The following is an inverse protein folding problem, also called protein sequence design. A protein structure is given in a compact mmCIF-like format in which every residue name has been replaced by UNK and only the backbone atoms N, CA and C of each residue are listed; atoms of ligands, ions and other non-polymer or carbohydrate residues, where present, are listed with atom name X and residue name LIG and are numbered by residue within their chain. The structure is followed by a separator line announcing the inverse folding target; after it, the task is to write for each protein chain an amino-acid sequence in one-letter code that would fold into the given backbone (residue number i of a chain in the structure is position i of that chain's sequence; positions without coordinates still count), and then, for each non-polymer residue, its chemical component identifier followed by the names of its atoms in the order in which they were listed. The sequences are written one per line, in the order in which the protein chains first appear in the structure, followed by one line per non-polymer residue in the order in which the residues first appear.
data_IF_870469195184
#
_entry.id   IF_870469195184
#
_cell.length_a   1.000
_cell.length_b   1.000
_cell.length_c   1.000
_cell.angle_alpha   90.00
_cell.angle_beta   90.00
_cell.angle_gamma   90.00
#
_symmetry.space_group_name_H-M   'P 1'
#
loop_
_entity.id
_entity.type
_entity.pdbx_description
1 polymer ?
#
# COMPACT_ATOMS: atom_id res chain seq x y z
N UNK A 1 57.05 31.25 -17.23
CA UNK A 1 58.06 30.20 -16.62
C UNK A 1 56.82 29.78 -15.46
N UNK A 2 56.46 28.70 -15.44
CA UNK A 2 55.13 27.77 -14.33
C UNK A 2 55.60 27.59 -12.83
N UNK A 3 54.90 26.83 -12.21
CA UNK A 3 54.57 26.80 -10.64
C UNK A 3 54.56 27.06 -9.86
N UNK A 4 53.37 26.96 -8.79
CA UNK A 4 52.70 25.61 -8.72
C UNK A 4 51.95 26.18 -7.21
N UNK A 5 51.08 24.63 -6.91
CA UNK A 5 49.70 24.30 -5.76
C UNK A 5 48.86 25.79 -5.33
N UNK A 6 47.53 25.55 -5.36
CA UNK A 6 46.51 24.30 -4.92
C UNK A 6 45.65 24.55 -4.20
N UNK A 7 44.75 23.85 -3.95
CA UNK A 7 43.05 24.25 -3.38
C UNK A 7 43.21 24.26 -2.24
N UNK A 8 42.28 25.24 -1.38
CA UNK A 8 41.75 24.97 0.11
C UNK A 8 41.00 25.44 0.34
N UNK A 9 39.96 24.49 0.76
CA UNK A 9 38.55 24.02 1.02
C UNK A 9 38.35 24.86 2.39
N UNK A 10 37.85 26.05 2.17
CA UNK A 10 37.02 26.59 3.47
C UNK A 10 35.93 26.43 3.57
N UNK A 11 36.01 25.70 5.15
CA UNK A 11 34.94 25.29 6.16
C UNK A 11 33.82 25.94 6.56
N UNK A 12 32.49 25.04 6.24
CA UNK A 12 31.64 25.40 7.58
C UNK A 12 30.51 26.11 7.65
N UNK A 13 29.08 26.13 6.03
CA UNK A 13 27.86 26.53 6.37
C UNK A 13 27.47 26.03 7.70
N UNK A 14 27.34 26.75 8.74
CA UNK A 14 26.29 26.58 9.91
C UNK A 14 25.32 26.84 9.53
N UNK A 15 24.16 25.50 9.32
CA UNK A 15 22.73 25.87 9.63
C UNK A 15 22.40 25.57 10.98
N UNK A 16 21.52 26.14 11.20
CA UNK A 16 20.57 26.39 12.65
C UNK A 16 19.86 25.57 12.39
N UNK A 17 19.03 24.85 12.91
CA UNK A 17 17.80 24.33 12.94
C UNK A 17 17.14 24.86 13.61
N UNK A 18 16.44 26.24 13.28
CA UNK A 18 15.31 26.88 14.00
C UNK A 18 13.74 26.05 14.41
N UNK A 19 14.27 24.96 15.58
CA UNK A 19 12.75 24.67 15.92
C UNK A 19 12.40 26.05 16.67
N UNK A 20 11.09 26.21 15.45
CA UNK A 20 10.09 27.34 15.79
C UNK A 20 8.64 26.35 15.67
N UNK A 21 8.26 25.90 17.37
CA UNK A 21 6.67 25.05 17.84
C UNK A 21 5.81 26.39 17.12
N UNK A 22 5.26 26.10 15.99
CA UNK A 22 4.41 26.95 15.13
C UNK A 22 2.70 26.80 16.03
N UNK A 23 2.61 27.86 17.08
CA UNK A 23 1.30 28.12 17.42
C UNK A 23 -0.04 28.72 16.58
N UNK A 24 0.12 27.19 15.96
CA UNK A 24 -1.29 28.16 14.97
C UNK A 24 -1.27 27.56 13.66
N UNK A 25 -2.01 26.59 12.99
CA UNK A 25 -2.45 26.46 11.83
C UNK A 25 -1.45 26.55 10.13
N UNK A 26 0.07 26.53 10.87
CA UNK A 26 0.91 26.36 9.88
C UNK A 26 1.08 25.08 8.79
N UNK A 27 0.73 24.71 7.38
CA UNK A 27 1.36 24.10 6.91
C UNK A 27 2.86 23.27 7.48
N UNK A 28 3.03 22.35 7.41
CA UNK A 28 4.76 21.90 7.91
C UNK A 28 5.26 21.93 6.46
N UNK A 29 6.73 22.19 6.36
CA UNK A 29 7.66 21.95 5.04
C UNK A 29 7.41 20.55 4.43
N UNK A 30 7.41 19.79 3.53
CA UNK A 30 7.69 18.40 2.90
C UNK A 30 8.74 18.38 3.21
N UNK A 31 8.92 17.10 4.31
CA UNK A 31 10.67 15.96 4.32
C UNK A 31 11.04 15.88 2.73
N UNK A 32 11.94 16.14 3.27
CA UNK A 32 13.37 15.36 2.09
C UNK A 32 13.06 14.51 1.62
N UNK A 33 13.17 13.88 0.66
CA UNK A 33 12.98 12.24 -0.27
C UNK A 33 13.85 11.74 0.47
N UNK A 34 15.03 11.66 1.15
CA UNK A 34 15.98 11.30 2.19
C UNK A 34 15.80 11.11 3.60
N UNK A 35 14.48 11.64 3.74
CA UNK A 35 14.16 11.30 5.26
C UNK A 35 13.01 10.75 5.15
N UNK A 36 12.26 10.09 4.12
CA UNK A 36 11.10 9.26 3.79
C UNK A 36 11.46 7.62 3.46
N UNK A 37 10.84 7.39 4.52
CA UNK A 37 10.77 5.80 4.54
C UNK A 37 10.05 5.61 2.78
N UNK A 38 10.49 4.48 1.99
CA UNK A 38 9.84 4.03 0.45
C UNK A 38 9.81 2.64 0.89
N UNK A 39 8.20 2.59 1.14
CA UNK A 39 7.50 0.93 1.22
C UNK A 39 7.36 0.76 -0.35
N UNK A 40 8.09 -0.57 0.02
CA UNK A 40 8.14 -1.04 -1.73
C UNK A 40 6.31 -2.11 -1.61
N UNK A 41 6.21 -2.19 -2.68
CA UNK A 41 4.97 -2.65 -3.26
C UNK A 41 5.28 -4.60 -2.88
N UNK A 42 4.37 -4.85 -1.39
CA UNK A 42 4.61 -6.34 -1.85
C UNK A 42 3.70 -7.15 -2.92
N UNK A 43 3.09 -6.54 -4.10
CA UNK A 43 2.57 -7.57 -5.37
C UNK A 43 2.48 -6.19 -6.30
N UNK A 44 2.98 -6.11 -7.74
CA UNK A 44 2.08 -5.28 -8.52
C UNK A 44 1.85 -6.10 -9.55
N UNK A 45 0.49 -5.68 -9.89
CA UNK A 45 -0.01 -6.72 -11.26
C UNK A 45 -1.17 -5.94 -11.96
N UNK A 46 -1.23 -5.85 -13.40
CA UNK A 46 -2.03 -5.29 -14.28
C UNK A 46 -3.57 -5.90 -14.04
N UNK A 47 -4.20 -4.89 -13.49
CA UNK A 47 -5.84 -5.73 -13.05
C UNK A 47 -6.85 -5.42 -14.55
N UNK A 48 -6.53 -4.06 -14.71
CA UNK A 48 -7.31 -3.42 -15.82
C UNK A 48 -6.44 -3.69 -16.77
N UNK A 49 -7.82 -3.15 -18.23
CA UNK A 49 -7.19 -2.59 -19.66
C UNK A 49 -6.72 -1.16 -19.47
N UNK A 50 -8.01 -0.46 -19.28
CA UNK A 50 -7.90 0.76 -18.82
C UNK A 50 -7.54 1.40 -17.32
N UNK A 51 -7.37 2.61 -16.88
CA UNK A 51 -7.20 3.05 -15.86
C UNK A 51 -8.10 2.93 -14.92
N UNK A 52 -7.75 2.05 -13.76
CA UNK A 52 -8.57 1.57 -12.38
C UNK A 52 -8.90 3.14 -11.75
N UNK A 53 -10.14 3.48 -11.65
CA UNK A 53 -10.67 4.32 -10.82
C UNK A 53 -10.82 4.02 -9.79
N UNK A 54 -11.85 3.24 -9.23
CA UNK A 54 -12.01 2.96 -7.98
C UNK A 54 -11.55 1.62 -7.38
N UNK A 55 -11.43 1.68 -6.05
CA UNK A 55 -11.18 0.60 -4.90
C UNK A 55 -12.25 0.42 -4.09
N UNK A 56 -12.54 -0.81 -3.75
CA UNK A 56 -13.53 -0.94 -2.27
C UNK A 56 -12.90 -2.54 -1.78
N UNK A 57 -12.72 -2.06 -0.29
CA UNK A 57 -11.97 -3.52 0.62
C UNK A 57 -13.35 -3.63 1.37
N UNK A 58 -13.84 -5.04 1.63
CA UNK A 58 -15.44 -5.40 2.39
C UNK A 58 -14.23 -6.50 2.96
N UNK A 59 -14.74 -6.88 3.95
CA UNK A 59 -14.44 -8.23 4.71
C UNK A 59 -14.06 -9.39 4.44
N UNK A 60 -15.03 -9.75 2.91
CA UNK A 60 -14.38 -11.01 2.01
C UNK A 60 -14.09 -10.80 0.91
N UNK A 61 -13.84 -9.77 0.27
CA UNK A 61 -13.57 -8.94 -0.84
C UNK A 61 -13.07 -7.94 -1.23
N UNK A 62 -12.31 -7.88 -2.48
CA UNK A 62 -11.69 -6.43 -2.97
C UNK A 62 -12.46 -6.16 -4.33
N UNK A 63 -12.90 -5.19 -4.36
CA UNK A 63 -13.66 -4.58 -5.86
C UNK A 63 -12.68 -3.30 -6.63
N UNK A 64 -12.59 -3.88 -7.62
CA UNK A 64 -11.59 -2.62 -8.83
C UNK A 64 -12.66 -2.57 -9.93
N UNK A 65 -13.11 -0.81 -10.02
CA UNK A 65 -13.58 -0.77 -11.27
C UNK A 65 -12.24 0.27 -12.15
N UNK A 66 -13.08 0.29 -13.37
CA UNK A 66 -12.15 1.11 -14.57
C UNK A 66 -13.11 2.08 -15.37
N UNK A 67 -12.40 2.90 -15.91
CA UNK A 67 -12.91 4.43 -16.76
C UNK A 67 -14.01 3.95 -17.61
N UNK A 68 -13.92 2.56 -17.95
CA UNK A 68 -15.28 1.70 -18.64
C UNK A 68 -16.18 1.41 -18.38
N UNK A 69 -16.36 1.02 -17.02
CA UNK A 69 -17.30 0.39 -16.00
C UNK A 69 -17.34 -0.92 -16.12
N UNK A 70 -15.22 -1.59 -16.50
CA UNK A 70 -15.48 -3.05 -15.55
C UNK A 70 -15.18 -3.35 -14.44
N UNK A 71 -16.09 -3.77 -14.08
CA UNK A 71 -15.91 -4.37 -12.65
C UNK A 71 -15.50 -5.49 -12.32
N UNK A 72 -14.35 -5.74 -11.03
CA UNK A 72 -13.97 -6.92 -10.94
C UNK A 72 -13.89 -6.98 -9.92
N UNK A 73 -14.08 -8.13 -8.87
CA UNK A 73 -14.32 -8.74 -7.37
C UNK A 73 -13.55 -10.14 -7.02
N UNK A 74 -12.47 -9.72 -6.57
CA UNK A 74 -11.34 -10.72 -5.56
C UNK A 74 -12.02 -11.47 -4.35
N UNK A 75 -11.83 -12.44 -4.26
CA UNK A 75 -12.32 -13.17 -2.54
C UNK A 75 -10.83 -12.98 -2.42
N UNK A 76 -10.85 -13.23 -0.63
CA UNK A 76 -10.14 -12.55 0.23
C UNK A 76 -10.04 -14.12 0.85
N UNK A 77 -8.41 -14.95 0.61
CA UNK A 77 -8.54 -16.12 1.30
C UNK A 77 -9.23 -16.96 2.28
N UNK A 78 -9.25 -16.36 3.18
CA UNK A 78 -10.02 -16.45 4.52
C UNK A 78 -11.72 -16.99 4.04
N UNK A 79 -12.15 -16.07 3.49
CA UNK A 79 -13.65 -16.70 3.10
C UNK A 79 -13.67 -18.03 2.51
N UNK A 80 -12.97 -18.12 1.33
CA UNK A 80 -13.06 -19.66 0.56
C UNK A 80 -12.79 -20.65 2.07
N UNK A 81 -11.78 -20.78 2.95
CA UNK A 81 -11.85 -21.66 3.94
C UNK A 81 -13.40 -21.77 4.52
N UNK A 82 -14.01 -20.80 4.71
CA UNK A 82 -15.37 -20.59 5.29
C UNK A 82 -16.12 -21.68 4.41
N UNK A 83 -16.21 -21.54 3.03
CA UNK A 83 -17.34 -22.08 2.27
C UNK A 83 -16.58 -23.37 2.17
N UNK A 84 -15.26 -23.83 2.12
CA UNK A 84 -15.41 -25.25 2.42
C UNK A 84 -15.57 -25.69 3.58
N UNK A 85 -15.43 -25.41 4.49
CA UNK A 85 -15.50 -25.86 5.91
C UNK A 85 -17.83 -26.18 5.92
N UNK A 86 -18.06 -25.28 5.75
CA UNK A 86 -19.27 -25.09 5.78
C UNK A 86 -19.84 -26.42 4.68
N UNK A 87 -19.32 -26.41 3.31
CA UNK A 87 -19.75 -27.37 2.45
C UNK A 87 -19.26 -28.75 2.91
N UNK A 88 -18.45 -28.73 3.59
CA UNK A 88 -18.16 -30.20 4.14
C UNK A 88 -18.60 -30.83 5.72
N UNK A 89 -18.92 -29.81 6.39
CA UNK A 89 -19.83 -30.20 7.46
C UNK A 89 -21.21 -30.51 6.95
N UNK A 90 -21.92 -30.02 5.81
CA UNK A 90 -23.38 -29.98 5.13
C UNK A 90 -23.16 -31.74 4.32
N UNK A 91 -22.02 -32.05 3.85
CA UNK A 91 -21.93 -33.37 3.24
C UNK A 91 -21.84 -34.35 4.24
N UNK A 92 -21.35 -34.25 5.46
CA UNK A 92 -20.91 -34.76 6.46
C UNK A 92 -22.50 -35.00 7.26
N UNK A 93 -23.50 -34.40 7.67
CA UNK A 93 -24.65 -34.10 8.26
C UNK A 93 -25.38 -35.31 7.22
N UNK A 94 -25.30 -34.61 5.67
CA UNK A 94 -25.83 -35.69 4.77
C UNK A 94 -25.90 -36.94 5.01
N UNK A 95 -24.74 -37.27 4.74
CA UNK A 95 -24.65 -39.03 5.47
C UNK A 95 -24.74 -39.43 6.18
N UNK A 96 -24.84 -38.75 7.76
CA UNK A 96 -25.14 -39.23 9.45
C UNK A 96 -26.88 -39.10 9.40
N UNK A 97 -27.66 -38.80 8.52
CA UNK A 97 -29.12 -38.69 8.44
C UNK A 97 -29.80 -39.75 7.45
N UNK A 98 -29.92 -40.97 7.37
CA UNK A 98 -31.05 -41.80 7.13
C UNK A 98 -31.55 -42.47 8.48
N UNK A 99 -32.48 -41.74 9.20
CA UNK A 99 -33.45 -43.09 10.49
C UNK A 99 -34.28 -43.68 9.52
N UNK A 100 -33.82 -45.40 9.05
CA UNK A 100 -34.79 -46.60 9.03
C UNK A 100 -36.21 -46.74 9.93
#
# INVERSE_FOLDING_TARGET
ALAGAGPSLGLGHQRKPSVGKAPGGGMSPSLHSLDMNVVQPSMQHRLHLEPTCDIAFTEHFVVTADHTGCVRTWERPASLQRVSMTLRAAMQAATAGSPG
#
